data_IF_344472571666
#
_entry.id   IF_344472571666
#
_cell.length_a   1.000
_cell.length_b   1.000
_cell.length_c   1.000
_cell.angle_alpha   90.00
_cell.angle_beta   90.00
_cell.angle_gamma   90.00
#
_symmetry.space_group_name_H-M   'P 1'
#
loop_
_entity.id
_entity.type
_entity.pdbx_description
1 polymer ?
#
# COMPACT_ATOMS: atom_id res chain seq x y z
N UNK A 1 19.37 -6.88 -1.94
CA UNK A 1 18.93 -7.42 -2.12
C UNK A 1 19.40 -8.87 -3.17
N UNK A 2 19.44 -10.20 -2.84
CA UNK A 2 19.92 -10.68 -3.95
C UNK A 2 18.42 -11.37 -4.78
N UNK A 3 18.48 -11.37 -5.94
CA UNK A 3 17.48 -12.05 -6.94
C UNK A 3 17.82 -13.20 -6.67
N UNK A 4 17.00 -14.32 -6.27
CA UNK A 4 17.04 -15.75 -6.50
C UNK A 4 16.07 -16.19 -7.06
N UNK A 5 16.31 -17.01 -8.02
CA UNK A 5 16.44 -17.45 -9.26
C UNK A 5 16.05 -19.03 -9.15
N UNK A 6 15.17 -20.01 -9.10
CA UNK A 6 15.41 -21.26 -9.22
C UNK A 6 15.65 -22.20 -10.40
N UNK A 7 15.92 -21.32 -11.64
CA UNK A 7 16.31 -22.19 -12.39
C UNK A 7 16.29 -20.70 -13.63
N UNK A 8 17.82 -21.18 -14.90
CA UNK A 8 17.06 -19.41 -15.77
C UNK A 8 16.60 -19.77 -16.63
N UNK A 9 15.82 -21.26 -17.03
CA UNK A 9 14.70 -21.35 -17.72
C UNK A 9 13.25 -20.87 -17.63
N UNK A 10 13.34 -20.24 -16.34
CA UNK A 10 11.78 -19.41 -15.68
C UNK A 10 12.15 -17.58 -15.56
N UNK A 11 13.24 -17.38 -16.14
CA UNK A 11 13.53 -16.07 -16.19
C UNK A 11 12.97 -15.34 -17.08
N UNK A 12 12.50 -14.37 -17.29
CA UNK A 12 11.78 -13.74 -18.17
C UNK A 12 12.18 -11.97 -18.36
N UNK A 13 11.82 -11.65 -19.49
CA UNK A 13 12.29 -10.40 -19.29
C UNK A 13 12.09 -9.22 -18.54
N UNK A 14 10.45 -9.74 -17.93
CA UNK A 14 10.52 -8.81 -16.37
C UNK A 14 10.87 -8.65 -15.83
N UNK A 15 11.78 -9.84 -15.14
CA UNK A 15 12.27 -10.14 -14.46
C UNK A 15 13.66 -9.60 -13.93
N UNK A 16 14.24 -9.46 -15.22
CA UNK A 16 15.49 -8.41 -16.03
C UNK A 16 15.59 -7.32 -15.35
N UNK A 17 14.31 -6.63 -16.26
CA UNK A 17 13.89 -5.53 -15.90
C UNK A 17 13.34 -5.45 -14.41
N UNK A 18 12.88 -5.73 -13.75
CA UNK A 18 12.80 -5.60 -12.11
C UNK A 18 13.93 -5.50 -11.37
N UNK A 19 14.95 -6.05 -11.82
CA UNK A 19 16.14 -6.74 -11.33
C UNK A 19 16.97 -5.45 -11.34
N UNK A 20 16.81 -4.99 -12.62
CA UNK A 20 17.37 -3.32 -13.27
C UNK A 20 17.22 -1.97 -12.41
N UNK A 21 15.59 -2.10 -12.56
CA UNK A 21 15.05 -1.38 -11.99
C UNK A 21 15.16 -0.78 -10.22
N UNK A 22 15.81 -2.44 -9.72
CA UNK A 22 15.71 -2.39 -8.49
C UNK A 22 17.28 -1.98 -7.93
N UNK A 23 17.81 -2.05 -8.89
CA UNK A 23 19.76 -1.59 -8.95
C UNK A 23 19.67 -0.20 -8.87
N UNK A 24 19.01 0.15 -10.20
CA UNK A 24 18.84 2.13 -10.11
C UNK A 24 18.08 2.61 -9.20
N UNK A 25 17.34 2.06 -8.26
CA UNK A 25 15.83 2.68 -7.46
C UNK A 25 15.08 3.29 -8.31
N UNK A 26 14.81 2.43 -9.42
CA UNK A 26 13.22 2.79 -10.34
C UNK A 26 12.62 2.10 -9.60
N UNK A 27 11.51 3.06 -8.81
CA UNK A 27 10.16 2.42 -8.51
C UNK A 27 9.51 1.50 -9.32
N UNK A 28 8.54 0.51 -8.69
CA UNK A 28 8.04 -0.72 -9.97
C UNK A 28 6.54 -0.17 -9.84
N UNK A 29 5.84 -0.03 -10.98
CA UNK A 29 4.80 0.12 -11.47
C UNK A 29 4.20 -1.58 -10.88
N UNK A 30 3.14 -1.07 -9.78
CA UNK A 30 2.74 -2.53 -9.41
C UNK A 30 1.06 -2.88 -10.20
N UNK A 31 0.45 -1.87 -10.04
CA UNK A 31 -0.96 -2.32 -10.70
C UNK A 31 -1.77 -0.68 -11.56
N UNK A 32 -2.81 -1.09 -12.21
CA UNK A 32 -3.56 0.00 -12.79
C UNK A 32 -4.72 -0.16 -12.32
N UNK A 33 -5.50 0.70 -12.32
CA UNK A 33 -7.35 0.67 -12.11
C UNK A 33 -7.52 1.67 -13.34
N UNK A 34 -8.81 1.98 -13.61
CA UNK A 34 -9.81 2.84 -14.33
C UNK A 34 -9.05 4.58 -14.16
N UNK A 35 -8.52 4.55 -13.16
CA UNK A 35 -8.64 6.38 -12.93
C UNK A 35 -6.89 6.03 -12.31
N UNK A 36 -6.67 5.10 -11.88
CA UNK A 36 -5.55 5.20 -10.49
C UNK A 36 -3.70 4.39 -11.47
N UNK A 37 -2.92 4.41 -11.06
CA UNK A 37 -1.96 4.08 -11.05
C UNK A 37 -1.20 3.46 -9.62
N UNK A 38 -0.86 2.63 -9.87
CA UNK A 38 -0.24 2.29 -8.13
C UNK A 38 1.17 1.75 -8.45
N UNK A 39 2.00 2.52 -7.65
CA UNK A 39 4.08 2.35 -7.72
C UNK A 39 4.20 2.32 -6.54
N UNK A 40 5.66 1.58 -6.48
CA UNK A 40 6.52 1.87 -5.32
C UNK A 40 7.03 3.66 -5.12
N UNK A 41 6.89 3.64 -3.67
CA UNK A 41 7.62 5.41 -3.30
C UNK A 41 9.04 5.01 -4.05
N UNK A 42 8.97 5.88 -4.64
CA UNK A 42 10.53 6.86 -4.47
C UNK A 42 11.30 7.62 -4.21
N UNK A 43 12.66 7.92 -4.19
CA UNK A 43 13.19 8.78 -3.01
C UNK A 43 12.70 10.04 -3.35
N UNK A 44 12.49 10.41 -4.81
CA UNK A 44 12.06 11.97 -5.54
C UNK A 44 10.04 12.08 -5.03
N UNK A 45 9.71 11.30 -4.59
CA UNK A 45 8.32 11.19 -4.39
C UNK A 45 8.17 11.87 -3.07
N UNK A 46 9.16 12.22 -1.91
CA UNK A 46 9.05 12.73 -0.80
C UNK A 46 8.44 13.86 -0.11
N UNK A 47 8.46 14.84 -1.29
CA UNK A 47 8.08 16.35 -1.10
C UNK A 47 6.05 16.10 -1.49
N UNK A 48 6.07 15.02 -2.42
CA UNK A 48 4.37 15.37 -2.78
C UNK A 48 4.09 14.26 -1.61
N UNK A 49 4.86 13.26 -0.79
CA UNK A 49 4.42 12.14 0.18
C UNK A 49 4.31 13.54 1.66
N UNK A 50 4.68 14.62 1.72
CA UNK A 50 4.57 15.71 2.88
C UNK A 50 3.07 15.80 2.42
N UNK A 51 3.28 16.75 0.88
CA UNK A 51 2.21 17.52 0.69
C UNK A 51 0.65 16.67 0.58
N UNK A 52 0.48 15.71 0.65
CA UNK A 52 -0.47 14.44 1.01
C UNK A 52 -0.49 15.04 2.52
N UNK A 53 -0.06 13.89 3.53
CA UNK A 53 0.35 13.85 4.72
C UNK A 53 -0.15 15.77 5.63
N UNK A 54 -0.10 16.67 4.88
CA UNK A 54 -0.04 17.74 5.48
C UNK A 54 -1.85 18.52 5.15
N UNK A 55 -2.49 17.16 4.47
CA UNK A 55 -3.79 18.23 4.02
C UNK A 55 -4.99 17.90 5.15
N UNK A 56 -5.81 18.76 5.31
CA UNK A 56 -6.88 18.17 6.37
C UNK A 56 -7.54 17.11 6.65
N UNK A 57 -7.12 16.90 7.95
CA UNK A 57 -7.95 15.49 7.99
C UNK A 57 -7.35 14.03 7.71
N UNK A 58 -5.89 13.90 6.86
CA UNK A 58 -5.45 12.70 6.59
C UNK A 58 -4.76 11.99 7.75
N UNK A 59 -4.14 13.22 8.35
CA UNK A 59 -3.66 12.22 9.92
C UNK A 59 -4.53 12.56 11.28
N UNK A 60 -5.77 12.17 10.76
CA UNK A 60 -6.88 12.24 11.87
C UNK A 60 -6.96 10.62 12.76
N UNK A 61 -6.39 9.64 11.85
CA UNK A 61 -6.76 8.44 12.08
C UNK A 61 -5.25 7.43 11.99
N UNK A 62 -4.51 8.36 11.62
CA UNK A 62 -3.03 7.51 10.91
C UNK A 62 -1.66 8.42 11.41
N UNK A 63 -0.62 7.42 12.02
CA UNK A 63 0.31 8.41 12.42
C UNK A 63 0.98 9.59 11.33
N UNK A 64 1.71 11.14 11.74
CA UNK A 64 2.20 11.44 10.95
C UNK A 64 3.48 10.79 10.15
N UNK A 65 3.78 11.70 9.26
CA UNK A 65 5.39 11.56 9.37
C UNK A 65 6.13 12.21 10.04
N UNK A 66 7.70 11.67 9.89
CA UNK A 66 8.10 11.62 10.97
C UNK A 66 9.26 13.60 10.08
N UNK A 67 10.02 13.78 11.15
CA UNK A 67 10.32 15.00 10.06
C UNK A 67 11.47 15.25 9.33
N UNK A 68 11.46 15.61 8.48
CA UNK A 68 11.85 15.49 7.10
C UNK A 68 13.27 14.49 7.12
N UNK A 69 14.42 14.89 7.83
CA UNK A 69 15.79 13.91 7.20
C UNK A 69 15.39 12.53 8.18
N UNK A 70 14.55 12.43 8.84
CA UNK A 70 14.05 11.12 9.36
C UNK A 70 13.21 10.20 8.09
N UNK A 71 12.18 10.74 8.19
CA UNK A 71 11.05 10.26 6.99
C UNK A 71 12.20 9.90 5.79
N UNK A 72 13.12 10.65 5.51
CA UNK A 72 14.01 10.19 4.11
C UNK A 72 14.88 8.86 4.19
N UNK A 73 15.25 8.85 5.73
CA UNK A 73 16.02 7.42 6.32
C UNK A 73 15.34 6.35 6.33
N UNK A 74 13.32 6.42 7.18
CA UNK A 74 12.95 5.70 7.13
C UNK A 74 12.44 5.52 5.78
N UNK A 75 12.19 6.21 4.61
CA UNK A 75 11.51 5.24 3.24
C UNK A 75 12.75 5.19 2.61
N UNK A 76 13.77 5.41 2.92
CA UNK A 76 14.75 4.50 2.08
C UNK A 76 14.95 3.28 2.89
N UNK A 77 15.52 3.06 4.32
CA UNK A 77 15.25 1.54 4.37
C UNK A 77 14.06 1.40 3.92
N UNK A 78 13.03 1.41 4.29
CA UNK A 78 11.63 1.02 3.50
C UNK A 78 11.96 0.16 1.91
N UNK A 79 12.37 1.10 1.85
CA UNK A 79 12.41 0.15 -0.18
C UNK A 79 13.59 -0.53 -0.03
N UNK A 80 14.74 -0.68 1.02
CA UNK A 80 15.71 -1.42 0.74
C UNK A 80 15.29 -2.81 1.56
N UNK A 81 14.70 -2.48 2.81
CA UNK A 81 14.03 -3.47 3.52
C UNK A 81 12.79 -4.31 3.27
N UNK A 82 11.82 -3.36 3.06
CA UNK A 82 10.33 -4.20 2.84
C UNK A 82 9.97 -4.51 0.73
N UNK A 83 9.86 -3.31 0.37
CA UNK A 83 9.93 -3.58 -0.93
C UNK A 83 10.89 -4.66 -1.63
N UNK A 84 12.23 -4.56 -0.99
CA UNK A 84 12.97 -5.41 -1.86
C UNK A 84 13.57 -6.90 -0.57
N UNK A 85 13.03 -7.21 -0.05
CA UNK A 85 12.37 -8.43 0.68
C UNK A 85 11.14 -9.17 0.37
N UNK A 86 10.06 -8.71 0.45
CA UNK A 86 8.94 -9.23 0.31
C UNK A 86 8.21 -8.97 -1.07
N UNK A 87 8.57 -8.17 -1.70
CA UNK A 87 7.75 -7.43 -3.03
C UNK A 87 6.57 -7.08 -3.05
N UNK A 88 5.95 -6.82 -1.77
CA UNK A 88 5.03 -5.72 -1.82
C UNK A 88 5.34 -4.94 -0.07
N UNK A 89 4.59 -3.59 -0.20
CA UNK A 89 4.47 -2.62 1.12
C UNK A 89 3.53 -1.63 0.59
N UNK A 90 3.30 -0.58 1.21
CA UNK A 90 2.75 0.44 1.44
C UNK A 90 3.23 1.52 -0.54
N UNK A 91 1.85 1.16 -1.20
CA UNK A 91 2.21 1.91 -2.29
C UNK A 91 1.67 3.37 -2.57
N UNK A 92 2.06 4.05 -3.45
CA UNK A 92 1.64 5.50 -3.71
C UNK A 92 0.88 5.48 -4.86
N UNK A 93 -0.72 5.97 -4.54
CA UNK A 93 -1.39 6.22 -5.63
C UNK A 93 -1.83 7.25 -6.31
N UNK A 94 -1.39 7.24 -8.05
CA UNK A 94 -1.49 8.37 -8.78
C UNK A 94 -2.57 8.63 -9.57
N UNK A 95 -3.41 9.91 -9.38
CA UNK A 95 -4.63 9.98 -10.77
C UNK A 95 -3.75 10.01 -11.58
N UNK A 96 -4.09 8.76 -12.83
CA UNK A 96 -3.89 9.09 -14.16
C UNK A 96 -4.20 10.35 -14.97
N UNK A 97 -4.95 11.30 -14.57
CA UNK A 97 -5.93 12.19 -15.52
C UNK A 97 -4.91 13.48 -14.96
N UNK A 98 -4.42 13.58 -14.14
CA UNK A 98 -3.08 14.67 -13.55
C UNK A 98 -2.14 13.95 -13.41
N UNK A 99 -1.52 13.07 -13.44
CA UNK A 99 -0.19 12.30 -13.19
C UNK A 99 0.07 12.91 -10.99
N UNK A 100 -0.64 13.11 -10.32
CA UNK A 100 -0.39 13.99 -8.68
C UNK A 100 -0.85 12.44 -8.24
N UNK A 101 0.07 12.35 -7.19
CA UNK A 101 -0.16 11.74 -5.59
C UNK A 101 -1.68 12.11 -5.57
N UNK A 102 -2.69 10.94 -4.94
CA UNK A 102 -3.67 11.38 -4.32
C UNK A 102 -3.57 10.21 -3.10
N UNK A 103 -2.90 9.62 -2.76
CA UNK A 103 -3.05 8.67 -2.09
C UNK A 103 -1.86 7.82 -1.39
N UNK A 104 -1.95 6.64 -0.46
CA UNK A 104 -0.78 5.52 0.03
C UNK A 104 -1.78 4.54 -0.01
N UNK A 105 -1.73 3.31 -0.19
CA UNK A 105 -2.32 1.88 -0.14
C UNK A 105 -1.85 1.02 -0.48
N UNK A 106 -1.81 -0.19 0.07
CA UNK A 106 -1.17 -1.17 0.18
C UNK A 106 -1.01 -2.96 1.10
N UNK A 107 -0.14 -3.05 0.91
CA UNK A 107 0.15 -4.43 2.42
C UNK A 107 1.03 -4.76 2.83
N UNK A 108 0.72 -4.63 4.43
CA UNK A 108 1.87 -4.77 5.03
C UNK A 108 2.20 -5.92 6.39
N UNK A 109 3.04 -6.48 6.89
CA UNK A 109 3.16 -6.95 7.75
C UNK A 109 2.86 -6.33 8.83
N UNK A 110 2.03 -6.33 9.79
CA UNK A 110 1.78 -5.70 11.62
C UNK A 110 2.84 -6.47 12.43
N UNK A 111 3.59 -6.33 13.45
CA UNK A 111 3.54 -6.75 14.49
C UNK A 111 2.54 -6.67 15.62
N UNK A 112 2.30 -7.42 16.91
CA UNK A 112 2.32 -8.93 16.30
C UNK A 112 1.01 -9.36 15.26
N UNK A 113 1.62 -10.06 14.64
CA UNK A 113 0.90 -10.54 13.35
C UNK A 113 0.78 -11.95 13.76
N UNK A 114 -1.10 -12.60 13.45
CA UNK A 114 -0.61 -14.10 13.56
C UNK A 114 0.30 -14.62 12.19
N UNK A 115 1.00 -15.86 12.34
CA UNK A 115 1.62 -16.15 11.12
C UNK A 115 0.67 -16.16 9.52
N UNK A 116 1.42 -15.40 9.07
CA UNK A 116 0.67 -15.65 7.43
C UNK A 116 -0.28 -14.45 7.03
N UNK A 117 -0.70 -13.36 8.10
CA UNK A 117 -1.63 -12.30 8.12
C UNK A 117 -0.68 -11.21 7.94
N UNK A 118 -1.78 -10.25 6.21
CA UNK A 118 -1.34 -9.29 5.67
C UNK A 118 -2.03 -8.25 5.89
N UNK A 119 -1.96 -6.58 6.52
CA UNK A 119 -2.71 -5.83 6.60
C UNK A 119 -2.85 -5.22 5.50
N UNK A 120 -4.30 -4.94 4.82
CA UNK A 120 -4.37 -3.93 3.95
C UNK A 120 -4.54 -2.21 4.46
N UNK A 121 -3.48 -1.53 4.37
CA UNK A 121 -3.77 0.10 4.65
C UNK A 121 -4.00 0.68 3.20
N UNK A 122 -4.99 1.80 3.46
CA UNK A 122 -4.63 2.80 2.69
C UNK A 122 -5.43 4.42 3.07
N UNK A 123 -4.77 5.35 2.81
CA UNK A 123 -5.23 6.99 2.31
C UNK A 123 -5.27 7.71 1.13
N UNK A 124 -6.52 8.18 1.29
CA UNK A 124 -6.45 9.09 -0.19
C UNK A 124 -6.79 10.84 1.04
N UNK A 125 -5.96 11.53 -0.11
CA UNK A 125 -6.33 12.61 -0.29
C UNK A 125 -7.79 13.38 -0.01
N UNK A 126 -8.13 14.37 0.61
CA UNK A 126 -9.32 14.48 1.01
C UNK A 126 -10.47 14.84 -0.42
N UNK A 127 -9.63 15.56 -0.91
CA UNK A 127 -10.39 16.78 -2.37
C UNK A 127 -10.67 15.13 -3.49
N UNK A 128 -10.39 13.91 -2.99
CA UNK A 128 -10.87 12.47 -3.79
C UNK A 128 -11.58 11.69 -2.89
N UNK A 129 -12.65 12.14 -1.63
CA UNK A 129 -13.45 11.33 -0.94
C UNK A 129 -14.69 11.24 -1.40
N UNK A 130 -15.19 10.04 -0.99
CA UNK A 130 -16.88 9.95 -1.83
C UNK A 130 -16.45 10.02 -2.85
N UNK A 131 -15.46 9.74 -3.97
CA UNK A 131 -15.68 9.73 -5.07
C UNK A 131 -15.31 8.33 -5.76
N UNK A 132 -15.23 7.20 -4.49
CA UNK A 132 -15.22 6.07 -5.47
C UNK A 132 -13.55 5.32 -5.38
N UNK A 133 -13.21 6.21 -4.95
CA UNK A 133 -11.25 6.27 -5.17
C UNK A 133 -10.74 4.60 -4.66
N UNK A 134 -10.76 4.95 -3.26
CA UNK A 134 -10.62 4.62 -2.08
C UNK A 134 -11.29 2.96 -2.15
N UNK A 135 -12.39 2.42 -2.89
CA UNK A 135 -13.07 1.24 -3.69
C UNK A 135 -11.78 0.54 -4.40
N UNK A 136 -12.56 1.95 -5.43
CA UNK A 136 -11.40 0.73 -6.81
C UNK A 136 -10.28 0.51 -6.52
N UNK A 137 -9.05 1.36 -5.81
CA UNK A 137 -8.06 0.90 -5.24
C UNK A 137 -7.70 -0.19 -5.02
N UNK A 138 -8.49 -0.69 -3.07
CA UNK A 138 -8.53 -1.52 -2.66
C UNK A 138 -8.86 -2.60 -3.28
N UNK A 139 -9.92 -2.74 -3.93
CA UNK A 139 -10.31 -4.19 -5.16
C UNK A 139 -9.11 -4.18 -5.57
N UNK A 140 -8.53 -3.38 -6.11
CA UNK A 140 -7.77 -4.05 -7.46
C UNK A 140 -6.30 -3.87 -6.59
N UNK A 141 -6.46 -4.08 -5.22
CA UNK A 141 -4.87 -4.64 -4.25
C UNK A 141 -5.23 -5.60 -3.96
N UNK A 142 -6.85 -5.83 -3.54
CA UNK A 142 -7.34 -7.35 -3.00
C UNK A 142 -6.92 -8.50 -4.17
N UNK A 143 -7.61 -7.88 -5.51
CA UNK A 143 -7.21 -8.94 -6.64
C UNK A 143 -5.71 -9.16 -6.70
N UNK A 144 -4.44 -8.28 -6.83
CA UNK A 144 -3.48 -8.52 -6.85
C UNK A 144 -2.97 -9.56 -5.31
N UNK A 145 -3.44 -9.36 -4.50
CA UNK A 145 -3.07 -10.13 -3.16
C UNK A 145 -3.51 -11.49 -3.56
N UNK A 146 -4.22 -11.38 -4.38
CA UNK A 146 -5.16 -13.32 -4.34
C UNK A 146 -4.22 -13.51 -5.51
N UNK A 147 -4.15 -13.29 -7.05
CA UNK A 147 -3.73 -13.11 -8.10
C UNK A 147 -2.07 -12.99 -8.32
N UNK A 148 -1.56 -12.47 -7.75
CA UNK A 148 0.04 -12.54 -8.12
C UNK A 148 0.70 -12.46 -6.82
N UNK A 149 -0.13 -12.28 -5.31
CA UNK A 149 1.00 -12.70 -4.08
C UNK A 149 0.21 -14.31 -3.76
N UNK A 150 0.04 -14.74 -4.45
CA UNK A 150 -1.01 -16.10 -3.62
C UNK A 150 -1.40 -15.70 -1.95
N UNK A 151 -2.05 -14.68 -1.74
CA UNK A 151 -2.71 -14.79 0.06
C UNK A 151 -3.92 -15.40 -0.08
N UNK A 152 -4.07 -15.84 1.10
CA UNK A 152 -5.24 -16.31 1.60
C UNK A 152 -6.35 -15.25 2.45
N UNK A 153 -5.58 -14.51 3.32
CA UNK A 153 -6.56 -13.74 3.93
C UNK A 153 -5.90 -12.41 4.23
N UNK A 154 -6.49 -11.26 4.29
CA UNK A 154 -6.25 -9.93 4.31
C UNK A 154 -7.31 -9.19 5.74
N UNK A 155 -6.37 -8.52 6.73
CA UNK A 155 -6.60 -7.99 7.76
C UNK A 155 -6.58 -6.82 7.52
N UNK A 156 -7.56 -5.98 8.48
CA UNK A 156 -7.38 -4.68 8.71
C UNK A 156 -7.08 -3.86 10.05
N UNK A 157 -7.02 -3.07 10.47
CA UNK A 157 -7.52 -2.15 11.72
C UNK A 157 -7.73 -0.80 11.47
N UNK A 158 -8.77 -0.98 12.06
CA UNK A 158 -9.38 0.60 11.98
C UNK A 158 -10.07 1.07 13.24
N UNK A 159 -9.92 2.35 13.98
CA UNK A 159 -9.76 3.33 15.33
C UNK A 159 -11.06 2.93 15.18
N UNK A 160 -11.67 2.88 16.10
CA UNK A 160 -13.39 2.72 16.83
C UNK A 160 -14.24 3.94 15.99
N UNK A 161 -13.49 5.36 15.61
CA UNK A 161 -14.43 6.43 15.42
C UNK A 161 -14.27 6.47 13.68
N UNK A 162 -13.47 5.94 13.30
CA UNK A 162 -12.95 5.57 11.65
C UNK A 162 -14.48 5.68 11.28
N UNK A 163 -15.48 5.72 10.90
CA UNK A 163 -16.57 5.14 10.04
C UNK A 163 -16.56 4.88 8.85
N UNK A 164 -15.92 5.96 8.07
CA UNK A 164 -15.66 6.17 6.33
C UNK A 164 -14.63 4.76 6.42
N UNK A 165 -13.34 4.25 6.81
CA UNK A 165 -12.69 3.24 6.71
C UNK A 165 -13.93 1.96 7.14
N UNK A 166 -14.16 1.69 8.11
CA UNK A 166 -15.62 0.87 8.24
C UNK A 166 -16.19 0.94 7.44
N UNK A 167 -17.39 1.46 6.89
CA UNK A 167 -17.76 1.25 5.32
C UNK A 167 -17.41 1.14 4.24
N UNK A 168 -16.19 1.52 4.26
CA UNK A 168 -15.20 0.87 3.18
C UNK A 168 -15.15 -0.76 3.09
N UNK A 169 -14.51 -0.90 4.21
CA UNK A 169 -14.11 -2.26 4.00
C UNK A 169 -15.69 -3.26 4.47
N UNK A 170 -16.40 -2.96 5.21
CA UNK A 170 -17.49 -3.49 4.90
C UNK A 170 -18.11 -3.70 3.39
N UNK A 171 -18.15 -2.20 2.60
CA UNK A 171 -18.75 -2.54 1.28
C UNK A 171 -17.89 -3.48 0.62
N UNK A 172 -16.23 -3.75 0.80
CA UNK A 172 -15.66 -4.29 -0.18
C UNK A 172 -15.73 -6.11 0.24
N UNK A 173 -16.56 -6.23 1.49
CA UNK A 173 -17.06 -7.73 2.06
C UNK A 173 -16.25 -8.23 3.19
N UNK A 174 -15.21 -7.23 3.46
CA UNK A 174 -14.50 -7.30 4.85
C UNK A 174 -15.78 -7.86 6.10
N UNK A 175 -15.51 -9.07 6.79
CA UNK A 175 -16.14 -9.12 8.37
C UNK A 175 -15.31 -8.58 9.40
N UNK A 176 -15.90 -7.66 10.43
CA UNK A 176 -15.43 -7.03 10.94
C UNK A 176 -15.89 -7.22 12.54
N UNK A 177 -14.79 -7.26 13.39
CA UNK A 177 -14.91 -7.69 15.18
C UNK A 177 -14.68 -7.07 15.74
N UNK A 178 -15.77 -6.24 16.37
CA UNK A 178 -14.74 -4.94 17.61
C UNK A 178 -14.40 -5.86 18.63
N UNK A 179 -13.19 -4.90 18.88
CA UNK A 179 -12.17 -5.30 20.21
C UNK A 179 -12.42 -3.64 21.00
N UNK A 180 -11.72 -4.24 22.01
CA UNK A 180 -11.55 -2.56 22.86
C UNK A 180 -11.38 -1.76 22.95
N UNK A 181 -10.08 -1.66 22.01
CA UNK A 181 -9.77 -0.22 21.14
C UNK A 181 -9.97 0.14 19.71
N UNK A 182 -10.16 -0.93 18.89
CA UNK A 182 -10.30 -0.87 17.30
C UNK A 182 -10.82 -1.81 17.40
N UNK A 183 -11.65 -1.74 15.85
CA UNK A 183 -12.18 -2.97 14.83
C UNK A 183 -11.02 -3.59 14.05
N UNK A 184 -11.12 -5.14 14.43
CA UNK A 184 -10.32 -5.90 13.41
C UNK A 184 -11.29 -6.30 12.37
N UNK A 185 -10.79 -5.67 10.94
CA UNK A 185 -11.66 -6.29 9.79
C UNK A 185 -11.20 -7.66 9.06
N UNK A 186 -11.62 -8.45 8.12
CA UNK A 186 -10.44 -9.68 7.89
C UNK A 186 -11.63 -9.87 6.85
N UNK A 187 -10.51 -10.16 5.92
CA UNK A 187 -11.42 -10.89 4.50
C UNK A 187 -10.46 -12.02 3.92
N UNK A 188 -11.33 -13.49 3.28
CA UNK A 188 -10.47 -14.21 2.90
C UNK A 188 -10.53 -14.05 1.03
N UNK A 189 -9.39 -14.44 0.40
CA UNK A 189 -9.15 -13.87 -0.66
C UNK A 189 -10.12 -15.04 -1.45
#
# INVERSE_FOLDING_TARGET
ASYVVLGLEQVTYDDFLRVFQRFHGIPWHILETKRCQIREFGMDDLDALYALYEQPHVTDFIEPLYAYAQEREYERNYIERIYGFYGFGMWLVFEKETGKLIGRAGLEYREPCEEGEVELGYLIAPSHWQKGYATEVCQAILSYAKEELSMERIVSHVHLKNDASRHLLEKLGFFGEQKEDEWIYSYDL
#
